data_IF_248771196459
#
_entry.id   IF_248771196459
#
_cell.length_a   1.000
_cell.length_b   1.000
_cell.length_c   1.000
_cell.angle_alpha   90.00
_cell.angle_beta   90.00
_cell.angle_gamma   90.00
#
_symmetry.space_group_name_H-M   'P 1'
#
loop_
_entity.id
_entity.type
_entity.pdbx_description
1 polymer ?
#
# COMPACT_ATOMS: atom_id res chain seq x y z
N UNK A 1 -72.00 46.45 11.24
CA UNK A 1 -73.54 45.85 11.45
C UNK A 1 -73.80 44.28 10.65
N UNK A 2 -74.17 43.16 11.63
CA UNK A 2 -74.84 41.94 11.01
C UNK A 2 -73.81 40.74 11.25
N UNK A 3 -74.06 39.87 11.98
CA UNK A 3 -73.96 38.69 12.29
C UNK A 3 -74.35 37.73 11.26
N UNK A 4 -74.54 36.30 11.29
CA UNK A 4 -74.28 35.40 12.23
C UNK A 4 -73.76 34.44 12.30
N UNK A 5 -73.13 33.47 13.12
CA UNK A 5 -73.20 32.47 14.00
C UNK A 5 -72.52 30.95 13.59
N UNK A 6 -72.01 30.49 14.41
CA UNK A 6 -71.92 28.55 14.61
C UNK A 6 -72.17 27.73 13.75
N UNK A 7 -71.37 26.87 14.10
CA UNK A 7 -71.21 25.54 13.79
C UNK A 7 -70.94 24.57 15.06
N UNK A 8 -71.71 24.27 15.23
CA UNK A 8 -71.82 22.68 16.39
C UNK A 8 -70.81 21.64 15.59
N UNK A 9 -69.74 20.76 16.09
CA UNK A 9 -70.02 19.88 15.72
C UNK A 9 -69.03 18.50 17.35
N UNK A 10 -70.10 17.61 17.70
CA UNK A 10 -70.54 16.50 18.37
C UNK A 10 -69.57 15.84 18.77
N UNK A 11 -69.54 15.72 19.80
CA UNK A 11 -68.39 14.57 20.51
C UNK A 11 -68.85 13.19 20.31
N UNK A 12 -67.97 12.53 19.92
CA UNK A 12 -68.35 11.02 19.48
C UNK A 12 -66.80 10.57 20.83
N UNK A 13 -67.05 9.42 21.82
CA UNK A 13 -66.38 8.62 22.33
C UNK A 13 -66.41 7.61 21.80
N UNK A 14 -65.22 7.20 21.22
CA UNK A 14 -64.75 5.61 20.94
C UNK A 14 -64.16 5.06 22.50
N UNK A 15 -64.47 4.24 22.78
CA UNK A 15 -63.46 3.51 23.66
C UNK A 15 -62.82 2.51 22.77
N UNK A 16 -61.39 2.89 22.68
CA UNK A 16 -60.33 2.15 21.98
C UNK A 16 -60.02 1.42 23.37
N UNK A 17 -60.50 -0.24 23.23
CA UNK A 17 -60.14 -1.23 23.56
C UNK A 17 -58.50 -1.61 23.54
N UNK A 18 -57.76 -1.47 24.90
CA UNK A 18 -56.26 -1.78 24.66
C UNK A 18 -55.99 -3.11 24.39
N UNK A 19 -55.50 -3.46 23.05
CA UNK A 19 -54.95 -4.73 22.68
C UNK A 19 -53.69 -4.28 22.49
N UNK A 20 -53.00 -5.32 23.93
CA UNK A 20 -51.73 -5.73 24.31
C UNK A 20 -51.06 -6.34 22.89
N UNK A 21 -50.89 -6.01 21.79
CA UNK A 21 -49.88 -6.92 21.03
C UNK A 21 -48.21 -6.76 21.81
N UNK A 22 -47.96 -7.99 22.16
CA UNK A 22 -46.86 -8.20 22.46
C UNK A 22 -45.61 -7.28 21.42
N UNK A 23 -44.95 -6.66 21.36
CA UNK A 23 -43.26 -6.70 21.18
C UNK A 23 -42.64 -7.30 21.30
N UNK A 24 -42.41 -8.59 20.35
CA UNK A 24 -41.65 -9.90 20.65
C UNK A 24 -40.35 -9.05 19.82
N UNK A 25 -39.88 -8.35 20.68
CA UNK A 25 -38.52 -8.08 20.12
C UNK A 25 -37.51 -9.29 19.80
N UNK A 26 -37.77 -9.31 18.39
CA UNK A 26 -36.29 -10.17 18.05
C UNK A 26 -35.65 -9.63 18.53
N UNK A 27 -34.15 -10.28 19.16
CA UNK A 27 -33.40 -10.49 19.37
C UNK A 27 -32.22 -10.14 17.84
N UNK A 28 -32.04 -9.44 17.31
CA UNK A 28 -31.12 -9.53 16.10
C UNK A 28 -30.33 -10.72 16.44
N UNK A 29 -30.56 -11.84 15.75
CA UNK A 29 -29.44 -13.07 16.02
C UNK A 29 -28.40 -12.42 15.07
N UNK A 30 -26.81 -12.41 16.37
CA UNK A 30 -25.80 -12.30 15.58
C UNK A 30 -25.44 -12.34 14.20
N UNK A 31 -24.62 -11.51 13.10
CA UNK A 31 -24.67 -12.17 12.04
C UNK A 31 -23.36 -13.24 11.98
N UNK A 32 -23.23 -14.11 11.44
CA UNK A 32 -22.06 -15.82 11.25
C UNK A 32 -21.31 -14.74 11.35
N UNK A 33 -20.25 -15.87 11.81
CA UNK A 33 -18.65 -15.28 11.48
C UNK A 33 -18.01 -15.82 10.26
N UNK A 34 -17.99 -14.61 9.11
CA UNK A 34 -17.59 -14.50 8.06
C UNK A 34 -15.98 -14.92 8.03
N UNK A 35 -15.43 -16.06 7.49
CA UNK A 35 -14.48 -16.33 7.03
C UNK A 35 -13.28 -15.36 6.72
N UNK A 36 -13.69 -14.72 5.38
CA UNK A 36 -13.09 -13.53 4.94
C UNK A 36 -13.52 -12.31 5.27
N UNK A 37 -13.97 -11.87 6.18
CA UNK A 37 -13.91 -10.66 7.24
C UNK A 37 -13.24 -10.64 8.41
N UNK A 38 -13.82 -12.00 9.17
CA UNK A 38 -13.34 -12.07 10.63
C UNK A 38 -12.20 -12.97 10.76
N UNK A 39 -12.07 -14.44 9.91
CA UNK A 39 -10.73 -14.91 9.67
C UNK A 39 -9.55 -15.05 9.20
N UNK A 40 -9.46 -14.26 8.20
CA UNK A 40 -8.75 -14.61 7.11
C UNK A 40 -8.08 -13.28 7.17
N UNK A 41 -8.34 -12.27 7.67
CA UNK A 41 -7.38 -11.10 8.39
C UNK A 41 -6.22 -11.54 9.69
N UNK A 42 -6.91 -12.14 10.68
CA UNK A 42 -6.39 -12.85 11.62
C UNK A 42 -4.80 -13.82 11.37
N UNK A 43 -5.48 -15.11 10.20
CA UNK A 43 -4.84 -15.60 9.61
C UNK A 43 -3.45 -14.39 8.89
N UNK A 44 -3.94 -14.07 8.07
CA UNK A 44 -3.04 -12.78 7.66
C UNK A 44 -1.87 -12.95 8.28
N UNK A 45 -2.34 -11.85 9.00
CA UNK A 45 -1.59 -10.88 9.96
C UNK A 45 -0.68 -11.38 10.79
N UNK A 46 -1.13 -12.55 11.51
CA UNK A 46 -0.31 -13.31 12.27
C UNK A 46 0.52 -14.36 11.88
N UNK A 47 -0.36 -15.35 10.93
CA UNK A 47 0.13 -16.94 10.77
C UNK A 47 0.78 -16.69 9.50
N UNK A 48 0.41 -16.01 8.28
CA UNK A 48 0.87 -16.03 7.07
C UNK A 48 2.63 -15.75 6.93
N UNK A 49 2.99 -15.48 7.65
CA UNK A 49 4.35 -14.89 7.02
C UNK A 49 5.04 -16.33 7.86
N UNK A 50 4.98 -16.93 8.45
CA UNK A 50 5.46 -18.31 8.91
C UNK A 50 5.03 -19.48 8.11
N UNK A 51 3.59 -19.64 8.17
CA UNK A 51 2.81 -20.76 7.11
C UNK A 51 1.92 -20.82 5.89
N UNK A 52 2.67 -19.46 5.23
CA UNK A 52 2.64 -19.48 3.65
C UNK A 52 3.65 -19.81 2.84
N UNK A 53 3.91 -20.28 1.55
CA UNK A 53 4.18 -21.01 0.79
C UNK A 53 5.65 -21.66 0.49
N UNK A 54 6.41 -19.74 1.44
CA UNK A 54 7.76 -20.45 0.77
C UNK A 54 8.71 -20.28 2.07
N UNK A 55 7.91 -20.61 3.25
CA UNK A 55 8.22 -20.77 4.81
C UNK A 55 7.71 -21.60 5.68
N UNK A 56 6.86 -22.33 5.47
CA UNK A 56 5.71 -23.57 5.96
C UNK A 56 6.54 -24.73 6.12
N UNK A 57 6.86 -24.49 7.68
CA UNK A 57 7.66 -26.07 8.18
C UNK A 57 6.44 -26.59 8.46
N UNK A 58 6.72 -28.28 8.33
CA UNK A 58 5.87 -29.42 8.77
C UNK A 58 4.68 -29.17 7.68
N UNK A 59 4.64 -28.71 6.63
CA UNK A 59 3.38 -28.87 5.57
C UNK A 59 1.82 -28.24 6.29
N UNK A 60 1.78 -27.58 7.26
CA UNK A 60 0.35 -26.54 8.02
C UNK A 60 0.84 -25.41 6.92
N UNK A 61 -0.29 -24.93 6.26
CA UNK A 61 -0.40 -23.97 5.25
C UNK A 61 -1.35 -22.88 5.65
N UNK A 62 -1.35 -22.07 5.44
CA UNK A 62 -2.56 -20.56 5.64
C UNK A 62 -2.73 -19.88 4.52
N UNK A 63 -2.47 -19.81 3.54
CA UNK A 63 -2.11 -19.15 2.08
C UNK A 63 -3.74 -19.27 1.71
N UNK A 64 -4.82 -19.99 2.23
CA UNK A 64 -5.51 -19.98 1.34
C UNK A 64 -6.88 -20.90 2.36
N UNK A 65 -8.51 -20.49 2.42
CA UNK A 65 -9.10 -21.37 3.45
C UNK A 65 -8.73 -23.03 3.19
N UNK A 66 -8.80 -23.38 1.68
CA UNK A 66 -8.67 -24.79 1.61
C UNK A 66 -7.14 -25.12 2.39
N UNK A 67 -6.40 -24.77 2.59
CA UNK A 67 -4.87 -24.99 2.98
C UNK A 67 -4.99 -24.77 4.49
N UNK A 68 -5.82 -23.77 5.03
CA UNK A 68 -6.34 -23.86 6.85
C UNK A 68 -7.13 -25.11 7.04
N UNK A 69 -7.82 -25.58 6.01
CA UNK A 69 -8.77 -26.93 6.69
C UNK A 69 -7.66 -27.91 6.13
N UNK A 70 -6.38 -28.07 5.62
CA UNK A 70 -5.80 -29.61 5.03
C UNK A 70 -4.76 -29.44 6.27
N UNK A 71 -4.69 -30.78 6.77
CA UNK A 71 -3.76 -31.46 7.74
C UNK A 71 -1.98 -30.84 6.94
N UNK A 72 -1.24 -30.77 7.91
CA UNK A 72 0.15 -30.56 7.53
C UNK A 72 0.79 -32.34 7.79
N UNK A 73 1.81 -32.36 8.17
CA UNK A 73 2.56 -33.32 8.67
C UNK A 73 2.14 -34.38 9.69
N UNK A 74 1.73 -33.25 10.26
CA UNK A 74 1.14 -33.87 12.04
C UNK A 74 -0.04 -34.95 11.83
N UNK A 75 -0.85 -34.71 10.99
CA UNK A 75 -1.95 -35.59 10.46
C UNK A 75 -3.28 -34.68 11.23
N UNK A 76 -2.86 -34.08 12.44
CA UNK A 76 -4.13 -33.67 12.69
C UNK A 76 -5.02 -32.08 11.88
N UNK A 77 -6.32 -32.57 12.17
CA UNK A 77 -7.05 -31.59 11.61
C UNK A 77 -6.63 -30.10 12.27
N UNK A 78 -6.59 -28.96 11.30
CA UNK A 78 -6.38 -27.96 12.06
C UNK A 78 -7.68 -26.84 12.69
N UNK A 79 -8.41 -27.81 11.53
CA UNK A 79 -9.96 -26.79 11.94
C UNK A 79 -10.47 -28.19 11.86
N UNK A 80 -11.83 -29.02 13.18
CA UNK A 80 -12.53 -29.89 12.98
C UNK A 80 -14.05 -28.78 13.23
N UNK A 81 -14.84 -28.79 12.48
CA UNK A 81 -15.98 -28.17 11.98
C UNK A 81 -17.09 -28.95 13.44
N UNK A 82 -17.88 -27.55 14.10
CA UNK A 82 -18.48 -27.68 15.17
C UNK A 82 -17.86 -28.80 16.32
N UNK A 83 -16.10 -28.53 16.73
CA UNK A 83 -15.47 -29.09 17.83
C UNK A 83 -14.41 -28.91 17.70
N UNK A 84 -14.58 -28.05 18.50
CA UNK A 84 -13.16 -26.87 19.44
C UNK A 84 -11.88 -27.87 20.26
N UNK A 85 -12.22 -28.98 20.63
CA UNK A 85 -11.50 -30.01 21.00
C UNK A 85 -10.29 -30.33 20.09
N UNK A 86 -10.69 -30.83 19.34
CA UNK A 86 -10.44 -31.59 17.86
C UNK A 86 -9.69 -30.63 16.87
N UNK A 87 -9.86 -29.31 16.80
CA UNK A 87 -9.17 -28.38 16.19
C UNK A 87 -7.82 -27.64 16.35
N UNK A 88 -6.75 -28.70 16.19
CA UNK A 88 -5.25 -28.51 16.52
C UNK A 88 -4.95 -26.95 16.34
N UNK A 89 -5.36 -25.90 15.16
CA UNK A 89 -5.46 -24.38 15.23
C UNK A 89 -5.81 -23.75 16.47
N UNK A 90 -6.84 -23.97 17.06
CA UNK A 90 -7.19 -23.51 18.36
C UNK A 90 -6.56 -23.79 19.61
N UNK A 91 -6.15 -24.80 19.58
CA UNK A 91 -5.44 -25.57 20.63
C UNK A 91 -4.09 -25.33 20.84
N UNK A 92 -3.45 -25.33 19.40
CA UNK A 92 -2.37 -23.56 19.42
C UNK A 92 -2.08 -22.71 20.06
N UNK A 93 -3.42 -21.38 19.51
CA UNK A 93 -3.61 -20.48 20.01
C UNK A 93 -3.91 -20.16 21.40
N UNK A 94 -4.56 -20.97 21.68
CA UNK A 94 -4.96 -21.02 23.16
C UNK A 94 -4.37 -21.49 24.43
N UNK A 95 -3.07 -22.15 23.77
CA UNK A 95 -2.31 -22.61 24.80
C UNK A 95 -1.40 -21.80 25.65
N UNK A 96 -1.24 -22.41 27.15
CA UNK A 96 0.17 -21.64 27.64
C UNK A 96 1.19 -22.27 27.75
N UNK A 97 1.45 -23.48 27.10
CA UNK A 97 2.69 -23.98 27.10
C UNK A 97 3.06 -23.17 25.81
N UNK A 98 4.42 -22.81 26.28
CA UNK A 98 5.42 -21.75 25.90
C UNK A 98 6.46 -22.58 24.05
N UNK A 99 6.20 -24.00 24.86
CA UNK A 99 7.01 -24.38 23.61
C UNK A 99 5.99 -25.36 22.36
N UNK A 100 4.62 -24.82 22.65
CA UNK A 100 3.56 -25.52 21.80
C UNK A 100 3.04 -24.04 21.49
N UNK A 101 2.60 -23.09 22.16
CA UNK A 101 1.58 -22.45 21.49
C UNK A 101 2.13 -21.38 19.95
N UNK A 102 0.98 -20.92 19.79
CA UNK A 102 1.34 -20.37 18.31
C UNK A 102 0.58 -18.94 18.83
N UNK A 103 1.17 -17.71 18.36
CA UNK A 103 2.54 -17.68 17.70
C UNK A 103 3.82 -17.61 18.62
N UNK A 104 4.93 -18.24 18.35
CA UNK A 104 5.99 -18.93 19.16
C UNK A 104 6.57 -17.88 19.50
N UNK A 105 6.78 -16.74 18.99
CA UNK A 105 8.04 -15.53 18.57
C UNK A 105 6.66 -14.20 18.55
N UNK A 106 5.90 -13.92 19.95
CA UNK A 106 5.25 -12.89 20.02
C UNK A 106 3.79 -12.79 20.94
N UNK A 107 3.37 -12.18 20.95
CA UNK A 107 1.92 -11.70 22.23
C UNK A 107 1.16 -12.74 21.54
N UNK A 108 0.20 -13.91 22.81
CA UNK A 108 -0.91 -14.19 21.95
C UNK A 108 -2.16 -13.17 21.73
N UNK A 109 -2.91 -13.91 20.64
CA UNK A 109 -3.60 -13.29 20.22
C UNK A 109 -5.22 -12.41 20.89
N UNK A 110 -5.10 -11.50 20.94
CA UNK A 110 -6.23 -11.16 21.27
C UNK A 110 -7.55 -11.58 21.86
N UNK A 111 -8.04 -11.51 22.97
CA UNK A 111 -8.98 -12.70 23.47
C UNK A 111 -10.34 -12.55 22.25
N UNK A 112 -10.29 -11.02 21.61
CA UNK A 112 -11.37 -10.98 20.46
C UNK A 112 -11.44 -11.84 19.23
N UNK A 113 -10.17 -12.41 18.66
CA UNK A 113 -9.59 -12.26 17.98
C UNK A 113 -9.64 -13.97 17.99
N UNK A 114 -9.70 -14.44 19.36
CA UNK A 114 -9.86 -15.73 19.95
C UNK A 114 -11.02 -16.25 19.88
N UNK A 115 -11.92 -15.38 20.56
CA UNK A 115 -13.06 -15.54 20.54
C UNK A 115 -13.76 -15.61 19.00
N UNK A 116 -13.72 -15.01 17.80
CA UNK A 116 -14.31 -14.96 16.99
C UNK A 116 -13.82 -15.98 16.08
N UNK A 117 -12.67 -16.67 16.14
CA UNK A 117 -12.18 -18.11 15.67
C UNK A 117 -12.87 -19.54 16.45
N UNK A 118 -12.91 -19.48 17.86
CA UNK A 118 -13.92 -19.99 18.30
C UNK A 118 -15.29 -20.27 17.77
N UNK A 119 -16.16 -19.28 17.65
CA UNK A 119 -17.39 -18.96 17.46
C UNK A 119 -17.19 -19.77 16.35
N UNK A 120 -16.52 -19.25 14.75
CA UNK A 120 -16.17 -19.64 13.56
C UNK A 120 -16.68 -20.98 13.33
N UNK A 121 -15.63 -21.67 14.52
CA UNK A 121 -15.60 -22.98 14.47
C UNK A 121 -16.99 -23.85 15.14
N UNK A 122 -17.71 -23.22 15.87
CA UNK A 122 -18.82 -24.13 16.39
C UNK A 122 -19.91 -23.62 15.91
N UNK A 123 -20.08 -22.58 14.62
CA UNK A 123 -20.69 -22.25 13.55
C UNK A 123 -20.70 -23.10 12.60
N UNK A 124 -19.69 -24.01 12.58
CA UNK A 124 -19.15 -25.08 11.36
C UNK A 124 -17.79 -24.32 10.18
N UNK A 125 -17.01 -23.64 11.06
CA UNK A 125 -15.83 -23.35 10.38
C UNK A 125 -16.28 -23.02 8.26
N UNK A 126 -17.00 -22.63 8.15
CA UNK A 126 -17.56 -22.43 6.95
C UNK A 126 -16.99 -20.74 6.18
N UNK A 127 -16.41 -21.72 4.48
CA UNK A 127 -16.26 -20.28 3.82
C UNK A 127 -17.63 -19.12 3.12
N UNK A 128 -17.17 -18.40 3.20
CA UNK A 128 -18.35 -17.33 2.58
C UNK A 128 -17.76 -16.98 1.29
N UNK A 129 -16.77 -17.13 0.60
CA UNK A 129 -16.43 -16.52 -0.84
C UNK A 129 -16.15 -17.44 -1.86
N UNK A 130 -16.29 -17.08 -2.95
CA UNK A 130 -16.17 -18.07 -4.18
C UNK A 130 -15.11 -19.37 -4.78
N UNK A 131 -13.87 -19.17 -4.37
CA UNK A 131 -13.26 -19.40 -4.60
C UNK A 131 -12.04 -20.14 -3.39
N UNK A 132 -12.15 -21.24 -2.80
CA UNK A 132 -11.48 -22.03 -1.63
C UNK A 132 -10.01 -21.93 -1.55
N UNK A 133 -9.30 -21.86 -2.82
CA UNK A 133 -7.92 -21.92 -2.97
C UNK A 133 -7.46 -20.50 -3.33
N UNK A 134 -8.20 -19.27 -3.54
CA UNK A 134 -7.82 -17.92 -3.57
C UNK A 134 -6.84 -17.27 -2.35
N UNK A 135 -5.90 -16.87 -2.55
CA UNK A 135 -5.42 -16.32 -1.57
C UNK A 135 -5.88 -15.23 -0.89
N UNK A 136 -5.41 -15.71 0.65
CA UNK A 136 -5.87 -14.74 1.71
C UNK A 136 -6.19 -12.99 1.54
N UNK A 137 -5.46 -12.91 0.78
CA UNK A 137 -4.95 -11.05 0.30
C UNK A 137 -6.02 -10.63 -0.46
N UNK A 138 -6.44 -11.90 -1.41
CA UNK A 138 -7.11 -11.37 -2.45
C UNK A 138 -9.07 -11.84 -2.09
N UNK A 139 -9.44 -12.25 -1.04
CA UNK A 139 -10.60 -12.40 -0.58
C UNK A 139 -10.72 -11.57 1.05
N UNK A 140 -9.89 -10.49 1.75
CA UNK A 140 -10.52 -10.03 2.64
C UNK A 140 -10.94 -8.77 1.89
N UNK A 141 -11.87 -8.47 2.83
CA UNK A 141 -12.52 -7.48 2.13
C UNK A 141 -11.55 -6.17 2.32
N UNK A 142 -11.72 -4.84 1.73
CA UNK A 142 -10.73 -3.51 2.12
C UNK A 142 -10.77 -2.93 3.69
N UNK A 143 -9.93 -3.16 4.16
CA UNK A 143 -9.96 -2.78 5.80
C UNK A 143 -10.42 -1.08 5.59
N UNK A 144 -11.00 -0.85 7.41
CA UNK A 144 -10.91 0.66 7.21
C UNK A 144 -10.07 0.76 8.53
N UNK A 145 -9.06 2.23 8.23
CA UNK A 145 -7.78 2.11 9.45
C UNK A 145 -8.70 3.24 10.41
N UNK A 146 -7.55 3.23 11.62
CA UNK A 146 -7.89 4.20 12.64
C UNK A 146 -7.69 5.39 12.26
N UNK A 147 -7.91 6.49 12.85
CA UNK A 147 -7.40 7.99 12.98
C UNK A 147 -6.02 7.97 13.57
N UNK A 148 -5.33 8.90 12.58
CA UNK A 148 -3.82 9.37 12.66
C UNK A 148 -3.61 10.19 14.29
N UNK A 149 -2.97 9.77 15.39
CA UNK A 149 -3.00 10.85 16.46
C UNK A 149 -3.31 12.61 15.95
N UNK A 150 -3.64 13.19 17.00
CA UNK A 150 -3.82 14.65 16.70
C UNK A 150 -2.79 15.61 17.07
N UNK A 151 -1.39 14.85 17.64
CA UNK A 151 0.01 15.43 17.92
C UNK A 151 0.81 13.66 17.38
N UNK A 152 1.78 14.19 16.95
CA UNK A 152 2.84 13.06 16.79
C UNK A 152 3.63 13.23 17.83
N UNK A 153 3.71 12.05 18.47
CA UNK A 153 5.00 11.65 19.72
C UNK A 153 6.39 11.46 19.15
N UNK A 154 6.65 11.26 17.90
CA UNK A 154 7.97 11.70 16.53
C UNK A 154 7.81 11.66 15.43
N UNK A 155 8.64 11.68 14.69
CA UNK A 155 8.60 12.09 13.07
C UNK A 155 8.78 10.47 12.98
N UNK A 156 8.83 10.15 11.17
CA UNK A 156 8.45 8.85 10.81
C UNK A 156 9.06 9.03 9.59
N UNK A 157 9.75 8.21 8.76
CA UNK A 157 10.73 8.22 7.81
C UNK A 157 9.13 8.21 6.41
N UNK A 158 10.17 10.02 5.59
CA UNK A 158 8.99 10.23 4.56
C UNK A 158 9.73 9.20 3.17
N UNK A 159 8.51 8.40 3.20
CA UNK A 159 8.88 6.93 2.12
C UNK A 159 8.59 7.43 0.80
N UNK A 160 7.40 8.52 0.76
CA UNK A 160 6.52 8.63 -0.42
C UNK A 160 6.07 10.29 0.02
N UNK A 161 6.58 11.41 -1.00
CA UNK A 161 6.15 12.63 -1.49
C UNK A 161 5.49 12.66 -3.03
N UNK A 162 4.40 13.81 -2.98
CA UNK A 162 3.99 13.72 -4.08
C UNK A 162 3.69 15.25 -4.49
N UNK A 163 3.47 16.03 -5.40
CA UNK A 163 2.96 17.77 -5.46
C UNK A 163 1.50 17.25 -6.05
N UNK A 164 0.56 18.33 -5.47
CA UNK A 164 -0.74 18.51 -5.95
C UNK A 164 -0.40 18.85 -7.61
N UNK A 165 -1.84 18.65 -8.60
CA UNK A 165 -1.29 18.62 -9.90
C UNK A 165 -1.23 20.36 -10.17
N UNK A 166 -1.80 20.94 -9.56
CA UNK A 166 -1.39 22.78 -9.65
C UNK A 166 -0.09 23.24 -9.06
N UNK A 167 0.45 22.41 -8.28
CA UNK A 167 2.14 22.66 -7.38
C UNK A 167 1.76 23.34 -5.96
N UNK A 168 0.18 23.69 -5.47
CA UNK A 168 0.86 24.18 -4.62
C UNK A 168 0.35 23.64 -3.29
N UNK A 169 0.29 22.48 -2.88
CA UNK A 169 0.99 21.59 -2.19
C UNK A 169 1.42 20.11 -2.32
N UNK A 170 2.36 20.30 -1.33
CA UNK A 170 3.43 18.95 -1.17
C UNK A 170 2.43 17.75 -0.24
N UNK A 171 2.26 16.60 -0.80
CA UNK A 171 1.76 15.46 0.09
C UNK A 171 2.57 14.69 0.52
N UNK A 172 2.62 14.46 1.79
CA UNK A 172 3.75 13.29 2.64
C UNK A 172 2.94 12.28 2.83
N UNK A 173 3.72 10.61 3.23
CA UNK A 173 3.03 9.95 4.09
C UNK A 173 3.10 9.93 5.35
N UNK A 174 2.05 9.67 6.34
CA UNK A 174 1.99 9.68 7.87
C UNK A 174 1.83 8.48 8.20
N UNK A 175 1.18 8.56 9.38
CA UNK A 175 0.82 7.24 10.11
C UNK A 175 -0.78 6.90 10.13
N UNK A 176 -1.37 6.10 9.09
CA UNK A 176 -2.58 5.84 8.67
C UNK A 176 -3.46 7.35 8.22
N UNK A 177 -2.66 7.80 7.57
CA UNK A 177 -2.76 9.36 6.91
C UNK A 177 -2.03 10.21 6.10
N UNK A 178 -2.23 11.08 4.73
CA UNK A 178 -1.50 11.37 4.14
C UNK A 178 -1.67 12.82 4.83
N UNK A 179 -0.25 13.54 4.64
CA UNK A 179 -0.29 15.24 5.14
C UNK A 179 -0.10 16.35 4.22
N UNK A 180 -0.77 17.25 4.16
CA UNK A 180 -0.97 18.11 2.72
C UNK A 180 -0.54 19.43 3.69
N UNK A 181 0.77 19.66 3.06
CA UNK A 181 1.42 20.95 3.21
C UNK A 181 1.14 22.01 1.79
N UNK A 182 0.94 23.30 2.25
CA UNK A 182 1.08 24.74 1.38
C UNK A 182 2.80 24.36 1.17
N UNK A 183 2.88 24.65 0.28
CA UNK A 183 4.32 24.85 -0.89
C UNK A 183 4.75 26.85 -0.90
N UNK A 184 3.74 27.49 -0.11
CA UNK A 184 4.42 28.67 -0.12
C UNK A 184 4.94 29.05 0.92
N UNK A 185 4.58 28.66 2.21
CA UNK A 185 4.81 28.90 3.66
C UNK A 185 5.29 27.82 4.76
N UNK A 186 4.84 26.53 3.70
CA UNK A 186 4.80 25.12 5.09
C UNK A 186 4.03 24.64 5.88
N UNK A 187 3.17 25.39 5.82
CA UNK A 187 1.88 25.49 6.76
C UNK A 187 1.23 24.03 6.58
N UNK A 188 0.27 22.96 7.20
CA UNK A 188 -0.04 21.77 7.17
C UNK A 188 -1.69 22.21 6.83
N UNK A 189 -2.14 22.56 5.32
CA UNK A 189 -3.06 22.76 5.24
C UNK A 189 -4.51 21.58 5.06
N UNK A 190 -3.80 20.47 5.26
CA UNK A 190 -5.11 19.07 5.34
C UNK A 190 -4.63 18.48 5.91
N UNK A 191 -5.49 16.98 6.53
CA UNK A 191 -4.80 15.59 6.94
C UNK A 191 -6.14 14.86 5.71
N UNK A 192 -5.77 13.52 5.59
CA UNK A 192 -6.51 12.71 4.64
C UNK A 192 -6.31 11.33 4.97
N UNK A 193 -7.33 10.75 6.46
CA UNK A 193 -7.26 9.56 6.89
C UNK A 193 -7.63 8.54 6.11
N UNK A 194 -8.06 7.49 6.86
CA UNK A 194 -7.97 5.86 5.99
C UNK A 194 -7.32 5.43 5.19
N UNK A 195 -5.71 5.57 5.13
CA UNK A 195 -4.90 4.93 4.75
C UNK A 195 -4.11 3.74 5.20
N UNK A 196 -3.05 2.66 4.75
CA UNK A 196 -2.71 1.72 5.65
C UNK A 196 -1.92 2.33 6.51
N UNK A 197 -1.38 2.05 7.19
CA UNK A 197 -0.05 2.27 8.85
C UNK A 197 0.99 2.81 8.38
N UNK A 198 2.02 2.57 6.96
CA UNK A 198 2.82 3.43 6.08
C UNK A 198 2.43 3.54 4.56
N UNK A 199 2.96 4.40 4.19
CA UNK A 199 3.05 4.99 2.72
C UNK A 199 4.14 4.92 2.08
N UNK A 200 4.38 4.37 1.27
CA UNK A 200 5.31 3.84 0.42
C UNK A 200 5.51 4.37 -0.81
N UNK A 201 4.01 4.36 -1.59
CA UNK A 201 4.14 5.06 -2.83
C UNK A 201 3.08 6.18 -3.14
N UNK A 202 3.19 7.61 -3.66
CA UNK A 202 2.24 8.48 -4.21
C UNK A 202 2.64 8.46 -5.27
N UNK A 203 0.91 8.83 -5.94
CA UNK A 203 0.73 9.07 -6.95
C UNK A 203 -0.42 9.62 -7.90
N UNK A 204 -0.27 10.81 -8.73
CA UNK A 204 -1.43 11.11 -9.08
C UNK A 204 -1.55 10.36 -10.46
N UNK A 205 -2.65 10.52 -10.40
CA UNK A 205 -3.61 10.04 -11.74
C UNK A 205 -3.99 11.30 -13.06
N UNK A 206 -3.56 11.10 -14.18
CA UNK A 206 -3.39 12.02 -15.04
C UNK A 206 -4.82 13.25 -14.93
N UNK A 207 -5.59 12.73 -14.60
CA UNK A 207 -7.05 13.58 -14.73
C UNK A 207 -6.19 14.39 -13.40
N UNK A 208 -5.25 14.12 -12.59
CA UNK A 208 -5.06 15.72 -11.77
C UNK A 208 -6.33 14.98 -10.47
N UNK A 209 -7.35 14.07 -10.30
CA UNK A 209 -8.23 14.02 -8.99
C UNK A 209 -7.89 12.94 -8.40
N UNK A 210 -7.71 12.32 -8.84
CA UNK A 210 -7.03 10.76 -8.42
C UNK A 210 -5.78 10.52 -7.96
N UNK A 211 -5.50 10.50 -6.30
CA UNK A 211 -4.39 10.13 -6.03
C UNK A 211 -4.78 8.34 -5.78
N UNK A 212 -3.85 7.59 -6.35
CA UNK A 212 -3.00 6.46 -6.02
C UNK A 212 -2.18 6.37 -4.64
N UNK A 213 -2.49 5.88 -4.08
CA UNK A 213 -1.63 5.25 -2.54
C UNK A 213 -1.37 3.93 -1.95
N UNK A 214 -0.20 3.54 -2.09
CA UNK A 214 0.31 2.59 -1.86
C UNK A 214 0.82 2.62 -0.48
N UNK A 215 0.29 1.49 0.11
CA UNK A 215 0.54 1.37 1.75
C UNK A 215 0.49 0.14 2.11
N UNK A 216 0.84 -0.02 3.66
CA UNK A 216 0.72 -1.27 4.06
C UNK A 216 1.21 -1.39 5.49
N UNK A 217 1.58 -2.75 6.22
CA UNK A 217 2.23 -2.94 7.03
C UNK A 217 3.27 -3.58 7.04
N UNK A 218 4.47 -3.46 7.12
CA UNK A 218 5.26 -5.02 7.00
C UNK A 218 4.94 -6.36 7.39
N UNK A 219 5.36 -7.14 6.95
CA UNK A 219 4.60 -8.75 6.84
C UNK A 219 3.04 -8.86 6.93
N UNK A 220 2.14 -7.55 6.93
CA UNK A 220 0.94 -7.95 6.93
C UNK A 220 0.12 -7.22 5.54
N UNK A 221 -1.00 -7.03 5.29
CA UNK A 221 -1.67 -6.81 4.15
C UNK A 221 -1.46 -5.25 3.59
N UNK A 222 -1.04 -5.14 2.53
CA UNK A 222 -0.75 -4.24 2.10
C UNK A 222 -1.70 -4.28 0.93
N UNK A 223 -1.66 -3.15 0.45
CA UNK A 223 -3.18 -2.34 -0.70
C UNK A 223 -2.89 -1.30 -1.29
N UNK A 224 -3.74 -0.85 -2.29
CA UNK A 224 -3.57 0.18 -3.12
C UNK A 224 -4.88 0.90 -2.66
N UNK A 225 -4.62 2.39 -2.19
CA UNK A 225 -6.12 3.15 -1.89
C UNK A 225 -5.94 4.08 -3.37
N UNK A 226 -7.24 4.44 -4.13
CA UNK A 226 -7.53 5.44 -4.61
C UNK A 226 -8.43 6.40 -4.06
N UNK A 227 -8.31 7.70 -4.18
CA UNK A 227 -8.74 8.93 -3.62
C UNK A 227 -9.17 9.64 -4.13
N UNK A 228 -10.26 10.03 -3.76
CA UNK A 228 -10.33 11.57 -4.84
C UNK A 228 -9.44 12.59 -4.06
N UNK A 229 -8.45 13.06 -4.44
CA UNK A 229 -7.88 14.16 -3.38
C UNK A 229 -8.69 15.50 -2.93
N UNK A 230 -9.34 16.30 -3.92
CA UNK A 230 -10.50 17.21 -3.19
C UNK A 230 -11.19 16.83 -2.12
N UNK A 231 -11.70 15.65 -1.96
CA UNK A 231 -12.14 15.63 -0.65
C UNK A 231 -11.63 14.92 0.38
N UNK A 232 -10.86 14.00 -0.16
CA UNK A 232 -10.26 13.17 0.63
C UNK A 232 -10.64 11.51 0.78
N UNK A 233 -11.58 11.35 -0.49
CA UNK A 233 -12.41 10.46 0.25
C UNK A 233 -11.76 9.09 -0.55
N UNK A 234 -12.12 7.72 -0.12
CA UNK A 234 -11.21 6.82 -0.21
C UNK A 234 -12.52 6.15 -1.87
N UNK A 235 -12.26 6.32 -3.02
CA UNK A 235 -13.31 5.92 -3.83
C UNK A 235 -13.13 4.83 -3.96
N UNK A 236 -12.01 3.90 -4.20
CA UNK A 236 -11.26 2.21 -4.06
C UNK A 236 -10.56 2.11 -3.67
N UNK A 237 -10.36 0.51 -3.24
CA UNK A 237 -9.37 0.16 -2.90
C UNK A 237 -9.00 -1.04 -3.99
N UNK A 238 -7.62 -0.95 -4.66
CA UNK A 238 -7.34 -1.99 -5.33
C UNK A 238 -6.95 -3.21 -4.23
N UNK A 239 -7.06 -4.55 -5.07
CA UNK A 239 -7.26 -6.10 -4.76
C UNK A 239 -5.83 -6.05 -3.46
N UNK A 240 -5.73 -6.59 -2.19
CA UNK A 240 -4.46 -6.58 -1.60
C UNK A 240 -3.39 -7.52 -1.91
N UNK A 241 -2.13 -7.08 -1.31
CA UNK A 241 -1.24 -8.06 -1.40
C UNK A 241 -0.94 -8.98 -0.25
N UNK A 242 -0.13 -9.80 -0.56
CA UNK A 242 -0.38 -10.64 1.49
C UNK A 242 1.27 -10.01 2.00
N UNK A 243 1.70 -8.73 1.84
CA UNK A 243 2.94 -7.78 2.16
C UNK A 243 2.60 -6.49 1.36
N UNK A 244 3.19 -5.60 1.94
CA UNK A 244 3.53 -4.36 1.62
C UNK A 244 3.13 -3.44 0.16
N UNK A 245 2.33 -3.25 -0.33
CA UNK A 245 2.99 -2.39 -1.92
C UNK A 245 4.02 -1.30 -1.63
N UNK A 246 4.82 -1.51 -2.43
CA UNK A 246 6.27 -0.69 -2.03
C UNK A 246 6.53 0.20 -3.56
N UNK A 247 5.70 -0.08 -4.47
CA UNK A 247 5.65 1.30 -5.62
C UNK A 247 4.59 1.12 -6.62
N UNK A 248 3.77 2.13 -7.15
CA UNK A 248 3.10 2.36 -8.13
C UNK A 248 3.11 3.07 -9.00
N UNK A 249 2.81 2.74 -10.00
CA UNK A 249 2.93 3.58 -11.36
C UNK A 249 1.71 3.78 -12.18
N UNK A 250 0.88 4.76 -12.50
CA UNK A 250 -0.21 5.11 -13.61
C UNK A 250 0.62 5.30 -14.76
N UNK A 251 0.03 4.00 -15.38
CA UNK A 251 0.31 3.89 -17.45
C UNK A 251 0.13 5.84 -17.97
N UNK A 252 0.59 5.94 -18.98
CA UNK A 252 0.52 7.01 -19.30
C UNK A 252 -0.60 7.71 -19.85
N UNK A 253 -1.51 6.48 -20.39
CA UNK A 253 -2.94 7.31 -20.22
C UNK A 253 -4.23 7.01 -19.35
N UNK A 254 -3.45 6.53 -18.36
CA UNK A 254 -4.18 7.17 -16.47
C UNK A 254 -5.08 5.45 -16.53
N UNK A 255 -5.65 4.74 -17.85
CA UNK A 255 -6.28 3.56 -17.51
C UNK A 255 -5.65 2.19 -16.55
N UNK A 256 -4.40 2.52 -16.99
CA UNK A 256 -3.57 1.13 -15.78
C UNK A 256 -3.14 1.75 -14.78
N UNK A 257 -2.84 0.84 -13.27
CA UNK A 257 -2.51 1.28 -12.43
C UNK A 257 -0.92 -0.41 -12.41
N UNK A 258 0.06 -0.06 -12.65
CA UNK A 258 0.88 -1.12 -12.51
C UNK A 258 1.54 -0.71 -10.73
N UNK A 259 1.69 -2.11 -9.96
CA UNK A 259 1.87 -2.46 -8.32
C UNK A 259 3.38 -3.15 -8.46
N UNK A 260 4.13 -2.73 -7.46
CA UNK A 260 5.21 -3.44 -6.94
C UNK A 260 4.96 -3.80 -5.54
N UNK A 261 5.15 -5.03 -5.01
CA UNK A 261 4.63 -5.37 -3.84
C UNK A 261 5.95 -6.36 -3.02
N UNK A 262 6.11 -5.99 -1.93
CA UNK A 262 7.41 -6.79 -0.86
C UNK A 262 6.36 -8.49 -1.01
N UNK A 263 5.28 -9.30 -1.94
CA UNK A 263 5.43 -10.59 -2.14
C UNK A 263 5.55 -11.13 -3.22
N UNK A 264 6.81 -10.42 -4.00
CA UNK A 264 7.56 -10.66 -5.04
C UNK A 264 6.58 -10.36 -6.52
N UNK A 265 5.61 -9.90 -6.64
CA UNK A 265 5.03 -9.73 -7.38
C UNK A 265 4.76 -8.39 -8.11
N UNK A 266 4.59 -8.19 -9.69
CA UNK A 266 4.45 -7.26 -10.73
C UNK A 266 2.89 -7.19 -10.41
N UNK A 267 2.06 -6.52 -10.52
CA UNK A 267 0.18 -6.08 -10.74
C UNK A 267 0.15 -5.31 -11.52
N UNK A 268 -1.06 -5.46 -12.53
CA UNK A 268 -1.41 -4.52 -13.20
C UNK A 268 -3.13 -4.56 -13.21
N UNK A 269 -3.32 -3.42 -12.59
CA UNK A 269 -4.62 -3.18 -12.51
C UNK A 269 -5.47 -2.35 -13.27
N UNK A 270 -6.76 -2.56 -13.95
CA UNK A 270 -7.53 -1.48 -14.55
C UNK A 270 -8.29 -0.40 -13.36
N UNK A 271 -7.68 0.94 -14.14
CA UNK A 271 -8.36 1.67 -12.24
C UNK A 271 -9.68 1.98 -12.51
N UNK A 272 -10.42 2.13 -13.19
CA UNK A 272 -11.88 2.17 -13.89
C UNK A 272 -12.61 1.00 -13.24
N UNK A 273 -12.42 0.00 -13.77
CA UNK A 273 -13.25 -1.45 -13.09
C UNK A 273 -12.13 -1.91 -11.61
N UNK A 274 -11.40 -1.25 -11.69
CA UNK A 274 -10.25 -1.74 -10.05
C UNK A 274 -10.26 -3.16 -10.33
N UNK A 275 -10.07 -4.45 -11.66
CA UNK A 275 -9.78 -5.90 -12.10
C UNK A 275 -8.70 -5.53 -12.26
N UNK A 276 -8.00 -6.86 -11.37
CA UNK A 276 -6.63 -7.30 -11.67
C UNK A 276 -6.39 -7.69 -13.20
N UNK A 277 -5.58 -7.30 -14.11
CA UNK A 277 -5.42 -7.61 -15.46
C UNK A 277 -4.50 -8.89 -15.74
N UNK A 278 -3.35 -8.52 -14.73
CA UNK A 278 -1.93 -9.64 -14.87
C UNK A 278 -1.54 -9.03 -13.49
N UNK A 279 -0.45 -10.73 -13.51
CA UNK A 279 0.16 -10.73 -12.46
C UNK A 279 1.11 -11.36 -12.83
N UNK A 280 2.57 -10.95 -12.79
CA UNK A 280 4.03 -11.12 -13.25
C UNK A 280 4.83 -11.55 -12.03
N UNK A 281 4.88 -13.03 -11.78
CA UNK A 281 5.67 -13.37 -10.92
C UNK A 281 7.06 -13.99 -11.60
N UNK A 282 8.18 -12.98 -11.61
CA UNK A 282 9.51 -13.28 -12.20
C UNK A 282 10.35 -12.90 -11.27
N UNK A 283 10.46 -12.03 -9.96
CA UNK A 283 11.45 -11.64 -9.57
C UNK A 283 11.21 -12.85 -8.43
N UNK A 284 12.51 -13.10 -7.37
CA UNK A 284 12.34 -14.26 -6.55
C UNK A 284 12.54 -13.31 -5.06
N UNK A 285 12.36 -12.22 -5.17
CA UNK A 285 12.42 -11.37 -3.83
C UNK A 285 11.35 -10.15 -3.99
N UNK A 286 11.29 -9.32 -2.87
CA UNK A 286 10.36 -7.66 -3.04
C UNK A 286 10.54 -7.11 -3.96
N UNK A 287 9.41 -6.74 -5.08
CA UNK A 287 9.59 -6.12 -5.92
C UNK A 287 9.17 -4.11 -5.59
N UNK A 288 10.77 -3.64 -5.50
CA UNK A 288 10.98 -2.52 -4.48
C UNK A 288 10.54 -1.51 -5.23
N UNK A 289 10.45 -1.77 -6.90
CA UNK A 289 10.11 -0.21 -7.64
C UNK A 289 9.43 -0.89 -9.32
N UNK A 290 8.28 0.00 -9.71
CA UNK A 290 7.88 -0.40 -10.95
C UNK A 290 8.10 1.05 -11.76
N UNK A 291 7.96 1.03 -12.78
CA UNK A 291 7.73 2.41 -13.89
C UNK A 291 7.29 1.85 -15.67
N UNK A 292 6.64 2.75 -15.92
CA UNK A 292 5.81 2.94 -17.60
C UNK A 292 6.88 3.67 -17.85
N UNK A 293 6.92 2.55 -20.18
CA UNK A 293 7.36 3.71 -20.75
C UNK A 293 6.34 4.34 -21.24
N UNK A 294 6.96 5.23 -21.78
CA UNK A 294 6.25 6.83 -22.94
C UNK A 294 4.72 6.43 -23.58
N UNK A 295 4.88 4.93 -24.04
CA UNK A 295 3.70 4.94 -24.84
C UNK A 295 2.98 3.73 -24.11
N UNK A 296 3.39 3.25 -22.42
CA UNK A 296 2.87 2.11 -21.95
C UNK A 296 2.51 1.08 -22.09
N UNK A 297 3.52 0.78 -23.13
CA UNK A 297 3.46 -0.94 -24.07
C UNK A 297 4.72 -1.51 -23.18
N UNK A 298 5.54 -1.22 -21.95
CA UNK A 298 6.26 -1.67 -21.16
C UNK A 298 6.23 -1.06 -19.81
N UNK A 299 6.76 -2.05 -18.80
CA UNK A 299 7.20 -1.95 -17.56
C UNK A 299 8.63 -2.03 -17.46
N UNK A 300 9.07 -1.33 -16.66
CA UNK A 300 10.09 -1.67 -15.75
C UNK A 300 9.98 -2.35 -14.63
N UNK A 301 10.95 -3.42 -13.40
CA UNK A 301 10.49 -3.16 -12.16
C UNK A 301 12.47 -3.37 -11.62
N UNK A 302 12.48 -3.16 -10.53
CA UNK A 302 13.57 -3.39 -9.70
C UNK A 302 13.01 -3.93 -8.39
N UNK A 303 14.43 -4.63 -7.94
CA UNK A 303 14.03 -6.03 -6.53
C UNK A 303 14.74 -6.02 -6.00
N UNK A 304 14.44 -6.95 -4.37
CA UNK A 304 15.62 -6.99 -4.04
C UNK A 304 16.14 -8.59 -3.94
N UNK A 305 15.93 -9.25 -5.31
CA UNK A 305 16.90 -10.02 -5.92
C UNK A 305 17.84 -9.58 -6.82
N UNK A 306 18.47 -8.36 -6.59
CA UNK A 306 19.44 -7.61 -7.39
C UNK A 306 19.49 -7.38 -8.47
N UNK A 307 18.05 -7.75 -9.37
CA UNK A 307 18.06 -7.35 -10.59
C UNK A 307 16.78 -6.07 -11.07
N UNK A 308 17.16 -5.62 -11.79
CA UNK A 308 15.88 -4.97 -12.94
C UNK A 308 15.48 -5.32 -14.26
N UNK A 309 13.73 -5.81 -14.00
CA UNK A 309 13.63 -6.90 -15.47
C UNK A 309 12.62 -5.81 -16.24
N UNK A 310 12.76 -5.57 -17.53
CA UNK A 310 11.84 -5.13 -18.62
C UNK A 310 10.40 -6.46 -18.90
N UNK A 311 9.10 -5.93 -18.98
CA UNK A 311 8.13 -6.84 -19.71
C UNK A 311 7.54 -6.12 -21.05
N UNK A 312 6.74 -6.61 -21.32
CA UNK A 312 6.01 -6.55 -22.32
C UNK A 312 4.54 -6.39 -21.25
N UNK A 313 3.94 -5.14 -21.03
CA UNK A 313 2.71 -4.44 -20.41
C UNK A 313 1.18 -5.38 -20.70
N UNK A 314 1.24 -5.79 -21.93
CA UNK A 314 -0.20 -6.41 -22.20
C UNK A 314 0.13 -7.97 -22.23
N UNK A 315 1.37 -8.57 -22.35
CA UNK A 315 1.05 -10.35 -22.43
C UNK A 315 1.40 -10.81 -21.07
N UNK A 316 2.32 -9.61 -20.11
CA UNK A 316 3.18 -9.54 -19.14
C UNK A 316 4.27 -10.86 -18.98
N UNK A 317 5.49 -11.09 -20.81
CA UNK A 317 6.03 -11.48 -20.89
C UNK A 317 7.36 -10.89 -20.53
N UNK A 318 8.70 -11.99 -20.18
CA UNK A 318 9.79 -11.02 -19.92
C UNK A 318 10.53 -10.61 -21.13
N UNK A 319 10.90 -9.71 -21.03
CA UNK A 319 11.60 -9.18 -22.40
C UNK A 319 13.37 -9.25 -22.24
N UNK A 320 13.69 -8.57 -20.68
CA UNK A 320 15.06 -8.28 -20.46
C UNK A 320 15.19 -8.33 -18.78
N UNK A 321 16.05 -9.16 -18.65
CA UNK A 321 16.92 -8.91 -17.31
C UNK A 321 18.34 -8.23 -16.83
N UNK A 322 18.49 -7.31 -15.97
CA UNK A 322 19.58 -6.73 -15.68
C UNK A 322 20.51 -7.28 -14.43
N UNK A 323 21.21 -8.09 -14.55
CA UNK A 323 21.69 -8.88 -13.35
C UNK A 323 23.40 -8.41 -12.72
N UNK A 324 23.40 -7.20 -13.51
CA UNK A 324 24.56 -6.82 -13.20
C UNK A 324 24.79 -5.94 -11.39
N UNK A 325 23.70 -5.78 -10.84
CA UNK A 325 23.57 -5.07 -9.75
C UNK A 325 24.21 -5.99 -8.16
N UNK A 326 25.27 -5.60 -7.36
CA UNK A 326 25.72 -7.04 -6.39
C UNK A 326 24.19 -6.80 -5.17
N UNK A 327 23.66 -5.68 -5.35
CA UNK A 327 22.63 -4.87 -3.88
C UNK A 327 21.26 -5.38 -4.23
N UNK A 328 20.32 -4.88 -3.40
CA UNK A 328 18.77 -4.37 -4.31
C UNK A 328 18.91 -3.78 -5.01
N UNK A 329 17.52 -3.72 -6.04
CA UNK A 329 17.19 -2.61 -6.52
C UNK A 329 16.44 -1.87 -6.13
N UNK A 330 16.51 -0.81 -5.94
CA UNK A 330 15.54 -0.07 -5.03
C UNK A 330 14.76 1.30 -5.87
N UNK A 331 15.50 1.55 -7.10
CA UNK A 331 14.31 2.43 -8.11
C UNK A 331 14.97 2.19 -9.41
N UNK A 332 13.62 2.32 -10.38
CA UNK A 332 13.87 2.25 -11.51
C UNK A 332 13.50 3.30 -12.56
N UNK A 333 13.87 3.60 -13.69
CA UNK A 333 12.88 4.32 -14.51
C UNK A 333 13.47 4.23 -16.15
N UNK A 334 12.58 4.58 -16.79
CA UNK A 334 12.82 4.55 -18.30
C UNK A 334 13.51 5.70 -18.94
N UNK A 335 14.68 5.48 -19.67
CA UNK A 335 14.98 6.34 -20.66
C UNK A 335 14.43 7.25 -21.54
N UNK A 336 14.02 8.70 -21.66
CA UNK A 336 13.23 9.73 -22.35
C UNK A 336 12.73 8.93 -24.03
N UNK A 337 14.16 8.66 -24.12
CA UNK A 337 14.03 7.90 -25.77
C UNK A 337 13.33 6.44 -26.23
N UNK A 338 13.19 5.44 -24.73
CA UNK A 338 12.23 4.29 -24.55
C UNK A 338 13.45 3.01 -25.03
N UNK A 339 14.48 3.60 -25.44
CA UNK A 339 15.73 2.42 -26.10
C UNK A 339 16.14 1.92 -24.59
N UNK A 340 16.29 2.65 -23.04
CA UNK A 340 17.19 2.11 -22.57
C UNK A 340 15.89 2.59 -21.28
N UNK A 341 16.79 1.78 -20.18
CA UNK A 341 16.60 2.17 -18.50
C UNK A 341 17.30 2.41 -17.44
N UNK A 342 16.58 2.89 -16.70
CA UNK A 342 17.73 3.14 -15.35
C UNK A 342 17.64 2.68 -14.49
N UNK A 343 18.49 2.51 -13.71
CA UNK A 343 17.90 1.54 -12.41
C UNK A 343 19.04 1.79 -11.03
N UNK A 344 19.25 2.31 -9.72
CA UNK A 344 19.51 2.47 -8.66
C UNK A 344 19.05 1.40 -7.59
N UNK A 345 20.39 1.66 -6.45
CA UNK A 345 19.77 0.46 -5.09
C UNK A 345 21.18 0.89 -4.31
N UNK A 346 21.32 -0.87 -4.08
CA UNK A 346 22.13 -0.81 -2.51
C UNK A 346 23.70 -1.05 -2.75
N UNK A 347 23.80 -0.97 -4.52
CA UNK A 347 25.36 -0.80 -4.63
C UNK A 347 25.56 0.32 -5.00
N UNK A 348 25.03 1.42 -4.84
CA UNK A 348 25.31 2.93 -4.35
C UNK A 348 25.69 3.48 -5.78
N UNK A 349 25.15 2.92 -6.72
CA UNK A 349 25.35 3.30 -8.47
C UNK A 349 23.73 3.55 -9.27
N UNK A 350 23.78 4.51 -9.78
CA UNK A 350 22.70 4.53 -11.04
C UNK A 350 23.82 4.22 -12.51
N UNK A 351 22.82 3.25 -12.62
CA UNK A 351 23.15 2.16 -13.92
C UNK A 351 22.25 2.82 -15.00
N UNK A 352 22.69 2.67 -16.52
CA UNK A 352 21.96 2.93 -18.14
C UNK A 352 22.09 1.49 -18.53
N UNK A 353 21.26 0.83 -19.21
CA UNK A 353 21.27 -0.60 -20.08
C UNK A 353 20.38 -0.57 -20.95
N UNK A 354 21.37 -0.90 -22.13
CA UNK A 354 19.43 -0.98 -23.67
C UNK A 354 18.57 -2.00 -23.02
N UNK A 355 17.57 -2.01 -23.43
CA UNK A 355 16.26 -2.96 -23.71
C UNK A 355 16.79 -3.98 -24.76
N UNK A 356 17.24 -3.49 -25.98
CA UNK A 356 17.55 -4.73 -27.04
C UNK A 356 18.38 -5.80 -26.85
N UNK A 357 19.58 -5.74 -26.16
CA UNK A 357 20.88 -6.92 -26.07
C UNK A 357 20.92 -6.91 -23.83
N UNK A 358 20.55 -5.90 -22.95
CA UNK A 358 20.49 -5.98 -21.77
C UNK A 358 21.94 -5.08 -21.48
N UNK A 359 22.62 -4.98 -22.40
CA UNK A 359 24.17 -4.15 -22.05
C UNK A 359 24.21 -2.70 -21.21
N UNK A 360 25.19 -3.04 -20.43
CA UNK A 360 25.09 -1.62 -19.32
C UNK A 360 25.74 -0.79 -20.02
N UNK A 361 24.98 0.23 -20.71
CA UNK A 361 25.70 1.73 -21.68
C UNK A 361 26.66 2.91 -20.43
N UNK A 362 25.77 2.88 -19.45
CA UNK A 362 26.74 3.95 -18.06
C UNK A 362 26.49 3.50 -16.85
N UNK A 363 27.08 3.91 -15.96
CA UNK A 363 27.15 4.12 -14.39
C UNK A 363 27.45 5.14 -14.13
N UNK A 364 26.95 5.56 -12.73
CA UNK A 364 27.78 7.12 -12.13
C UNK A 364 27.23 6.74 -10.61
N UNK A 365 28.60 7.04 -9.68
CA UNK A 365 28.42 7.16 -8.30
C UNK A 365 27.39 7.75 -7.77
N UNK A 366 26.53 7.23 -6.81
CA UNK A 366 25.36 7.78 -5.84
C UNK A 366 25.94 8.46 -4.55
N UNK A 367 27.12 7.98 -4.18
CA UNK A 367 28.06 8.35 -3.02
C UNK A 367 26.94 7.60 -1.76
N UNK A 368 26.13 6.91 -1.77
CA UNK A 368 25.01 5.74 -1.08
C UNK A 368 24.31 5.12 -2.00
N UNK A 369 23.99 4.13 -0.93
CA UNK A 369 22.75 3.20 -1.41
C UNK A 369 21.46 4.61 -2.20
N UNK A 370 20.92 4.16 -3.43
CA UNK A 370 19.68 4.94 -4.31
C UNK A 370 18.80 4.30 -3.69
N UNK A 371 17.90 5.17 -3.26
CA UNK A 371 16.13 5.11 -3.03
C UNK A 371 15.54 5.37 -4.15
N UNK A 372 14.86 6.16 -4.73
CA UNK A 372 14.17 6.21 -5.85
C UNK A 372 14.34 7.05 -7.16
N UNK A 373 14.05 6.73 -8.02
CA UNK A 373 14.17 7.18 -9.29
C UNK A 373 13.26 8.52 -9.74
N UNK A 374 13.47 9.74 -10.47
CA UNK A 374 12.18 10.10 -10.95
C UNK A 374 12.37 10.74 -11.83
N UNK A 375 11.60 10.23 -13.48
CA UNK A 375 11.95 10.91 -14.57
C UNK A 375 11.09 12.32 -14.80
N UNK A 376 11.21 13.55 -15.24
CA UNK A 376 10.00 14.37 -16.06
C UNK A 376 10.67 15.51 -16.92
N UNK A 377 10.16 15.04 -18.03
CA UNK A 377 10.92 16.21 -18.89
C UNK A 377 12.36 15.30 -18.95
N UNK A 378 13.17 16.36 -19.49
CA UNK A 378 14.50 16.35 -19.22
C UNK A 378 15.48 15.95 -18.25
N UNK A 379 14.48 15.69 -16.90
CA UNK A 379 15.25 15.62 -15.79
C UNK A 379 15.28 14.61 -15.34
N UNK A 380 16.19 13.59 -14.88
CA UNK A 380 16.35 12.52 -14.13
C UNK A 380 16.73 12.89 -12.49
N UNK A 381 16.09 12.80 -11.33
CA UNK A 381 16.23 12.69 -9.56
C UNK A 381 16.69 11.25 -9.67
N UNK A 382 17.70 11.17 -8.60
CA UNK A 382 18.28 10.03 -7.85
C UNK A 382 18.18 10.43 -6.44
N UNK A 383 17.06 10.22 -5.77
CA UNK A 383 17.78 10.40 -3.75
C UNK A 383 18.74 9.00 -3.47
N UNK A 384 19.29 9.43 -2.36
CA UNK A 384 20.53 8.52 -1.64
C UNK A 384 20.68 8.79 -0.22
N UNK A 385 21.00 7.40 0.59
CA UNK A 385 21.32 7.49 1.78
C UNK A 385 22.60 8.66 2.02
N UNK A 386 22.96 8.81 0.98
CA UNK A 386 24.21 9.82 1.65
C UNK A 386 23.67 11.63 1.91
N UNK A 387 22.33 11.38 1.76
CA UNK A 387 21.65 12.77 2.87
C UNK A 387 21.50 13.47 1.26
N UNK A 388 21.60 13.06 0.26
CA UNK A 388 21.26 14.54 -0.93
C UNK A 388 20.24 13.65 -2.21
N UNK A 389 19.58 14.38 -3.33
CA UNK A 389 19.16 14.09 -4.14
C UNK A 389 20.48 14.57 -5.09
N UNK A 390 20.31 13.83 -6.19
CA UNK A 390 21.43 14.40 -7.49
C UNK A 390 20.15 14.22 -8.69
N UNK A 391 20.65 15.49 -9.35
CA UNK A 391 19.99 15.81 -10.91
C UNK A 391 20.52 15.86 -11.62
N UNK A 392 20.08 14.64 -13.11
CA UNK A 392 20.23 14.85 -13.75
C UNK A 392 20.14 15.03 -15.07
N UNK A 393 20.44 15.46 -16.38
CA UNK A 393 19.79 15.81 -18.02
C UNK A 393 19.91 13.93 -17.48
N UNK A 394 18.02 14.00 -18.56
CA UNK A 394 17.76 12.55 -18.10
C UNK A 394 18.64 11.85 -19.46
N UNK A 395 18.47 12.04 -20.50
CA UNK A 395 19.47 11.90 -21.99
C UNK A 395 20.81 11.65 -22.03
N UNK A 396 21.70 12.15 -21.15
CA UNK A 396 22.76 12.15 -21.50
C UNK A 396 23.78 11.38 -20.02
N UNK A 397 23.17 11.63 -18.81
CA UNK A 397 23.01 10.82 -17.94
C UNK A 397 23.97 12.04 -17.43
N UNK A 398 24.26 13.00 -17.59
CA UNK A 398 25.23 14.28 -17.22
C UNK A 398 24.59 14.90 -15.65
N UNK A 399 25.34 14.70 -14.99
CA UNK A 399 25.07 15.37 -13.14
C UNK A 399 24.88 16.53 -13.31
N UNK A 400 23.65 17.58 -13.49
CA UNK A 400 23.58 18.83 -13.24
C UNK A 400 23.99 19.37 -11.69
N UNK A 401 23.50 18.58 -11.17
CA UNK A 401 23.54 19.48 -9.39
C UNK A 401 23.43 18.31 -8.70
N UNK A 402 24.00 18.21 -6.75
CA UNK A 402 23.26 17.97 -5.66
C UNK A 402 22.25 18.58 -4.86
N UNK A 403 21.84 17.94 -4.76
CA UNK A 403 20.67 19.22 -3.94
C UNK A 403 21.03 18.21 -2.02
N UNK A 404 21.79 18.84 -1.38
CA UNK A 404 21.89 18.36 -0.01
C UNK A 404 21.15 18.95 1.05
N UNK A 405 21.73 18.28 2.01
CA UNK A 405 21.43 19.20 3.60
C UNK A 405 20.61 18.66 4.57
N UNK A 406 19.75 17.68 4.03
CA UNK A 406 19.04 16.43 4.89
C UNK A 406 19.94 15.86 6.18
N UNK A 407 19.45 15.82 7.23
CA UNK A 407 20.15 15.51 8.24
C UNK A 407 20.31 13.77 8.37
N UNK A 408 19.68 13.20 7.47
CA UNK A 408 19.27 11.86 7.18
C UNK A 408 19.33 11.09 5.88
N UNK A 409 19.20 9.87 5.72
CA UNK A 409 18.62 8.91 4.30
C UNK A 409 17.89 10.36 3.55
N UNK A 410 17.71 10.24 2.08
CA UNK A 410 16.95 10.69 1.64
C UNK A 410 15.88 9.83 0.65
N UNK A 411 14.92 9.39 0.83
CA UNK A 411 14.17 8.51 0.75
C UNK A 411 13.54 8.29 -0.19
N UNK A 412 12.61 9.72 -0.61
CA UNK A 412 11.16 9.66 -1.42
C UNK A 412 12.15 10.84 -2.37
N UNK A 413 10.94 11.11 -4.05
CA UNK A 413 11.18 12.51 -4.01
C UNK A 413 10.03 12.51 -5.50
N UNK A 414 9.21 13.68 -5.51
CA UNK A 414 8.41 14.06 -6.33
C UNK A 414 9.21 15.24 -7.51
N UNK A 415 8.49 15.42 -8.73
CA UNK A 415 9.53 16.41 -9.56
C UNK A 415 7.69 17.28 -9.74
N UNK A 416 7.68 18.45 -10.00
CA UNK A 416 6.17 19.14 -10.80
C UNK A 416 7.03 20.49 -11.68
N UNK A 417 6.59 19.69 -13.19
CA UNK A 417 6.71 20.33 -13.77
C UNK A 417 6.57 21.83 -14.06
N UNK A 418 4.96 22.32 -14.07
CA UNK A 418 4.64 23.54 -14.19
C UNK A 418 5.51 24.64 -13.12
N UNK A 419 6.00 24.21 -11.73
CA UNK A 419 6.54 25.04 -10.40
C UNK A 419 7.93 24.66 -10.78
N UNK A 420 8.49 23.68 -11.71
CA UNK A 420 9.87 23.25 -11.75
C UNK A 420 10.72 23.18 -10.57
N UNK A 421 9.84 22.64 -9.53
CA UNK A 421 10.04 21.71 -8.03
C UNK A 421 10.33 20.69 -7.85
N UNK A 422 11.09 20.44 -7.18
CA UNK A 422 11.39 18.90 -6.37
C UNK A 422 11.07 18.92 -5.00
N UNK A 423 10.44 17.81 -4.51
CA UNK A 423 10.22 17.68 -3.36
C UNK A 423 11.11 16.40 -2.98
N UNK A 424 11.90 16.81 -1.85
CA UNK A 424 12.68 15.05 -1.37
C UNK A 424 12.06 14.91 0.28
N UNK A 425 12.10 13.71 0.33
CA UNK A 425 11.57 13.45 2.15
C UNK A 425 12.41 12.57 2.18
N UNK A 426 13.11 12.66 3.58
CA UNK A 426 13.99 11.93 4.49
C UNK A 426 13.57 11.17 5.42
N UNK A 427 14.41 10.27 6.13
CA UNK A 427 13.93 9.57 7.03
C UNK A 427 13.62 10.10 8.46
N UNK A 428 14.18 11.42 8.91
CA UNK A 428 14.26 12.15 10.16
C UNK A 428 12.70 12.56 10.09
N UNK A 429 12.01 12.32 9.17
CA UNK A 429 10.10 12.79 8.87
C UNK A 429 10.51 14.21 7.98
N UNK A 430 11.88 15.17 7.70
CA UNK A 430 11.95 16.10 6.58
C UNK A 430 11.67 15.66 5.35
N UNK A 431 10.80 16.97 4.95
CA UNK A 431 10.56 17.25 3.60
C UNK A 431 11.24 18.64 3.04
N UNK A 432 11.97 18.50 2.32
CA UNK A 432 12.56 19.87 1.48
C UNK A 432 11.78 20.40 0.06
N UNK A 433 11.57 21.41 -0.24
CA UNK A 433 11.31 21.92 -1.38
C UNK A 433 12.13 22.81 -2.07
N UNK A 434 12.65 21.98 -3.27
CA UNK A 434 13.67 22.93 -3.98
C UNK A 434 13.32 23.44 -5.22
N UNK A 435 13.91 24.39 -5.61
CA UNK A 435 13.79 25.66 -6.74
C UNK A 435 14.68 24.60 -7.53
N UNK A 436 14.37 24.75 -9.03
CA UNK A 436 15.50 23.88 -10.17
C UNK A 436 16.08 24.61 -10.43
N UNK A 437 15.86 26.22 -11.03
CA UNK A 437 16.86 26.70 -11.97
C UNK A 437 17.40 26.68 -11.14
N UNK A 438 17.66 27.47 -9.92
CA UNK A 438 19.36 27.69 -8.74
C UNK A 438 19.35 26.78 -7.73
N UNK A 439 18.84 25.57 -7.97
CA UNK A 439 18.94 24.46 -6.86
C UNK A 439 18.57 24.99 -5.18
N UNK A 440 18.01 25.75 -5.47
CA UNK A 440 17.90 26.51 -3.60
C UNK A 440 16.82 25.71 -2.89
N UNK A 441 17.11 25.40 -1.65
CA UNK A 441 15.90 25.12 -1.04
C UNK A 441 15.10 25.87 -0.50
N UNK A 442 13.57 26.21 -1.27
CA UNK A 442 12.55 27.29 -0.62
C UNK A 442 11.92 26.70 0.32
N UNK A 443 11.70 25.47 0.88
CA UNK A 443 10.75 25.46 2.20
C UNK A 443 11.22 24.03 2.62
N UNK A 444 11.69 24.05 4.05
CA UNK A 444 11.52 22.47 5.00
C UNK A 444 10.66 22.65 5.80
N UNK A 445 10.10 21.35 5.67
CA UNK A 445 8.74 21.00 6.38
C UNK A 445 8.83 19.66 6.82
N UNK A 446 8.79 19.27 8.57
CA UNK A 446 8.51 18.36 9.48
C UNK A 446 7.08 18.04 9.12
N UNK A 447 7.03 17.01 8.43
CA UNK A 447 5.82 15.86 7.81
C UNK A 447 4.91 15.06 9.28
N UNK A 448 4.90 15.96 10.64
CA UNK A 448 4.51 15.12 11.69
C UNK A 448 3.76 16.16 12.39
N UNK A 449 2.53 16.38 12.44
CA UNK A 449 1.45 17.35 12.78
C UNK A 449 1.94 17.79 14.08
N UNK A 450 1.68 18.89 14.81
CA UNK A 450 1.59 18.62 16.07
C UNK A 450 3.01 18.82 17.14
N UNK A 451 4.19 17.83 15.92
CA UNK A 451 5.75 17.24 16.50
C UNK A 451 6.07 18.78 16.90
N UNK A 452 6.57 19.11 18.38
CA UNK A 452 7.92 20.05 18.57
C UNK A 452 9.16 19.19 18.91
N UNK A 453 9.80 19.45 17.92
CA UNK A 453 11.48 19.05 18.74
C UNK A 453 12.11 19.44 19.95
#
# INVERSE_FOLDING_TARGET
MRFPSSIVRRWFVVLAAIGCIGLVSRAAQAEPVSFRKDIAPMLLDNCLACHGAKKAEGGYRVDSFSRVMQAGDSAAAPVTAKNLDDSELLRRIITEDEGERMPLEGDPLPEEQVALLKRWIEEGAAYDGSAEDAPLASIVPPPTHPAAPEVYPATMPITAVAFSPDGAHVIAGGYHELTVWNTADGQLARRIGNIGQRTYALQFHPDGKTLAVGCGAPGKLGEVRLLNYETGEVTRVLNSTSDVVLDIAFSPDGKRLAVAAADSLVRIFNVETGEEQRTIASHSDWVMAVAWNADGSKLVSGSRDKTAKVFDANTGDLLVTYAGHNQPVMGVAFHPDGAEVFSCGGDNKLHRWKIDDGKKTAEVALGGEGHKLVIGGDHLFATSADKTARHFEAKTQKQLRSLGGHQDWVLSAAYHDGTKRLATGSFDGEVRLWNLDDGANVATIIAAPGFSR
#
